data_IF_794896635317
#
_entry.id   IF_794896635317
#
_cell.length_a   1.000
_cell.length_b   1.000
_cell.length_c   1.000
_cell.angle_alpha   90.00
_cell.angle_beta   90.00
_cell.angle_gamma   90.00
#
_symmetry.space_group_name_H-M   'P 1'
#
loop_
_entity.id
_entity.type
_entity.pdbx_description
1 polymer ?
#
# COMPACT_ATOMS: atom_id res chain seq x y z
N UNK A 1 -0.59 52.95 17.19
CA UNK A 1 -1.28 52.39 18.35
C UNK A 1 -2.28 51.15 17.59
N UNK A 2 -1.60 50.20 17.45
CA UNK A 2 -2.63 49.18 16.65
C UNK A 2 -2.44 47.62 16.62
N UNK A 3 -1.93 47.64 17.28
CA UNK A 3 -1.00 46.09 17.85
C UNK A 3 -1.35 45.47 18.82
N UNK A 4 -2.01 45.58 20.12
CA UNK A 4 -2.43 45.30 21.46
C UNK A 4 -3.51 44.35 21.70
N UNK A 5 -4.58 44.38 20.88
CA UNK A 5 -5.99 43.74 20.97
C UNK A 5 -6.03 41.98 20.54
N UNK A 6 -4.72 41.77 19.85
CA UNK A 6 -5.50 40.13 19.35
C UNK A 6 -4.80 38.98 20.00
N UNK A 7 -4.07 39.07 21.45
CA UNK A 7 -3.44 38.31 22.18
C UNK A 7 -4.34 37.86 23.06
N UNK A 8 -5.18 38.64 23.39
CA UNK A 8 -6.13 38.40 24.79
C UNK A 8 -7.41 37.73 24.30
N UNK A 9 -7.81 37.07 23.16
CA UNK A 9 -9.38 36.22 22.82
C UNK A 9 -8.54 34.82 22.48
N UNK A 10 -7.25 34.20 22.37
CA UNK A 10 -6.84 33.01 22.34
C UNK A 10 -6.86 32.25 24.01
N UNK A 11 -6.85 32.89 25.22
CA UNK A 11 -6.54 32.29 26.25
C UNK A 11 -8.05 31.51 26.74
N UNK A 12 -9.23 32.25 26.49
CA UNK A 12 -10.46 31.80 27.19
C UNK A 12 -11.10 30.84 26.41
N UNK A 13 -11.01 30.22 25.61
CA UNK A 13 -11.30 28.79 25.07
C UNK A 13 -10.39 27.38 24.99
N UNK A 14 -10.11 27.19 26.56
CA UNK A 14 -9.86 25.73 27.13
C UNK A 14 -9.87 25.65 28.52
N UNK A 15 -10.98 26.09 28.26
CA UNK A 15 -11.60 26.22 30.21
C UNK A 15 -12.91 25.39 30.19
N UNK A 16 -13.60 24.81 29.33
CA UNK A 16 -15.14 24.00 29.58
C UNK A 16 -15.16 22.63 28.72
N UNK A 17 -14.13 21.76 29.30
CA UNK A 17 -14.11 20.41 29.08
C UNK A 17 -14.45 19.67 29.96
N UNK A 18 -14.66 19.54 31.19
CA UNK A 18 -14.76 18.47 32.14
C UNK A 18 -16.19 18.59 33.20
N UNK A 19 -17.61 18.20 32.59
CA UNK A 19 -17.90 17.27 33.44
C UNK A 19 -19.40 16.40 32.73
N UNK A 20 -19.69 15.64 32.70
CA UNK A 20 -20.62 14.66 31.45
C UNK A 20 -20.87 13.37 31.96
N UNK A 21 -20.52 12.81 33.09
CA UNK A 21 -20.69 11.52 33.27
C UNK A 21 -22.59 10.94 33.39
N UNK A 22 -22.90 10.38 31.97
CA UNK A 22 -24.34 10.32 31.98
C UNK A 22 -24.42 9.01 31.45
N UNK A 23 -24.89 8.32 31.57
CA UNK A 23 -25.29 6.64 31.51
C UNK A 23 -26.62 7.18 30.24
N UNK A 24 -26.41 6.47 29.18
CA UNK A 24 -27.48 6.44 28.04
C UNK A 24 -27.40 5.25 26.99
N UNK A 25 -28.21 4.01 27.45
CA UNK A 25 -27.90 2.91 26.86
C UNK A 25 -28.54 3.56 24.92
N UNK A 26 -28.24 3.46 24.36
CA UNK A 26 -28.53 3.14 23.07
C UNK A 26 -27.90 2.20 22.10
N UNK A 27 -27.80 1.10 21.72
CA UNK A 27 -27.59 0.43 21.20
C UNK A 27 -27.14 0.77 19.45
N UNK A 28 -26.05 1.50 19.55
CA UNK A 28 -25.79 1.34 17.71
C UNK A 28 -24.41 0.56 17.65
N UNK A 29 -25.16 -0.39 16.93
CA UNK A 29 -23.86 -1.17 16.05
C UNK A 29 -22.70 -0.35 15.39
N UNK A 30 -21.91 0.40 15.99
CA UNK A 30 -20.78 0.95 15.60
C UNK A 30 -19.69 -0.71 15.23
N UNK A 31 -19.95 -0.86 14.64
CA UNK A 31 -18.33 -2.07 13.76
C UNK A 31 -17.28 -1.10 14.99
N UNK A 32 -16.73 -1.66 16.04
CA UNK A 32 -15.86 -1.53 16.69
C UNK A 32 -14.66 -2.37 15.99
N UNK A 33 -14.16 -1.73 15.00
CA UNK A 33 -12.76 -2.73 14.30
C UNK A 33 -12.28 -3.20 15.71
N UNK A 34 -12.19 -4.26 16.25
CA UNK A 34 -11.38 -4.39 17.37
C UNK A 34 -9.87 -4.27 16.56
N UNK A 35 -9.07 -3.36 17.09
CA UNK A 35 -7.31 -3.24 16.76
C UNK A 35 -6.71 -4.08 17.55
N UNK A 36 -7.48 -4.85 18.48
CA UNK A 36 -6.79 -5.87 19.36
C UNK A 36 -6.12 -6.93 18.63
N UNK A 37 -6.74 -7.21 17.51
CA UNK A 37 -7.14 -8.60 16.40
C UNK A 37 -5.61 -8.16 15.61
N UNK A 38 -5.26 -7.39 15.37
CA UNK A 38 -4.31 -6.39 14.34
C UNK A 38 -3.08 -6.49 14.90
N UNK A 39 -2.98 -7.17 16.32
CA UNK A 39 -1.37 -6.54 16.85
C UNK A 39 -1.23 -8.27 17.49
N UNK A 40 -0.03 -8.40 17.36
CA UNK A 40 0.87 -9.44 18.05
C UNK A 40 0.82 -9.28 18.83
N UNK A 41 1.50 -10.32 19.97
CA UNK A 41 1.32 -10.27 21.64
C UNK A 41 2.52 -9.44 22.18
N UNK A 42 3.61 -9.02 21.21
CA UNK A 42 5.01 -8.50 21.01
C UNK A 42 4.98 -6.88 20.84
N UNK A 43 3.42 -6.77 20.74
CA UNK A 43 3.24 -5.44 19.95
C UNK A 43 3.36 -4.68 18.47
N UNK A 44 3.78 -5.99 17.76
CA UNK A 44 4.44 -5.57 16.64
C UNK A 44 2.64 -5.99 15.47
N UNK A 45 2.22 -5.11 14.34
CA UNK A 45 1.37 -5.55 13.68
C UNK A 45 1.40 -6.79 12.83
N UNK A 46 0.31 -7.40 12.91
CA UNK A 46 0.03 -8.79 12.49
C UNK A 46 0.27 -8.75 10.55
N UNK A 47 1.18 -9.50 10.13
CA UNK A 47 1.11 -9.68 8.65
C UNK A 47 0.51 -10.49 8.17
N UNK A 48 -0.18 -10.30 6.85
CA UNK A 48 -0.79 -11.09 5.96
C UNK A 48 -0.24 -11.27 4.73
N UNK A 49 0.71 -12.84 4.35
CA UNK A 49 0.91 -12.76 3.45
C UNK A 49 -0.05 -13.48 1.98
N UNK A 50 -0.31 -12.62 1.17
CA UNK A 50 -1.15 -13.15 0.28
C UNK A 50 -0.43 -14.03 -0.79
N UNK A 51 -0.84 -15.15 -0.81
CA UNK A 51 -0.82 -16.44 -1.77
C UNK A 51 -1.67 -16.67 -2.63
N UNK A 52 -2.68 -15.67 -3.31
CA UNK A 52 -3.33 -16.05 -3.61
C UNK A 52 -2.30 -16.05 -5.62
N UNK A 53 -3.25 -17.23 -6.06
CA UNK A 53 -2.83 -17.33 -7.33
C UNK A 53 -2.37 -16.71 -8.64
N UNK A 54 -3.49 -15.65 -8.09
CA UNK A 54 -3.15 -14.14 -9.75
C UNK A 54 -2.93 -13.40 -9.06
N UNK A 55 -2.70 -13.61 -7.77
CA UNK A 55 -0.88 -12.82 -7.59
C UNK A 55 0.50 -13.26 -7.35
N UNK A 56 0.61 -14.52 -7.10
CA UNK A 56 1.72 -15.30 -7.65
C UNK A 56 2.16 -15.62 -8.89
N UNK A 57 1.20 -15.68 -10.18
CA UNK A 57 1.23 -15.43 -11.26
C UNK A 57 2.39 -14.75 -12.61
N UNK A 58 3.17 -15.92 -13.07
CA UNK A 58 4.50 -15.14 -13.39
C UNK A 58 3.85 -14.21 -15.00
N UNK A 59 4.41 -13.56 -15.04
CA UNK A 59 4.27 -12.37 -16.45
C UNK A 59 5.05 -11.98 -17.06
N UNK A 60 5.23 -11.93 -18.47
CA UNK A 60 5.86 -11.46 -19.18
C UNK A 60 5.56 -9.91 -19.88
N UNK A 61 6.12 -8.70 -19.81
CA UNK A 61 5.87 -7.49 -20.08
C UNK A 61 7.32 -7.38 -20.98
N UNK A 62 7.11 -6.87 -22.20
CA UNK A 62 8.23 -6.34 -22.89
C UNK A 62 9.61 -7.17 -23.05
N UNK A 63 9.57 -8.67 -22.85
CA UNK A 63 10.71 -9.61 -22.91
C UNK A 63 11.53 -9.70 -21.45
N UNK A 64 10.79 -8.94 -20.11
CA UNK A 64 11.21 -8.51 -18.69
C UNK A 64 10.20 -9.66 -18.13
N UNK A 65 10.50 -11.28 -17.70
CA UNK A 65 9.65 -11.80 -17.12
C UNK A 65 9.82 -11.49 -15.16
N UNK A 66 8.38 -11.08 -14.65
CA UNK A 66 8.09 -10.99 -13.71
C UNK A 66 7.53 -11.94 -12.78
N UNK A 67 8.56 -12.54 -12.01
CA UNK A 67 7.95 -13.44 -11.22
C UNK A 67 8.32 -14.07 -9.54
N UNK A 68 7.83 -14.56 -8.45
CA UNK A 68 8.39 -14.66 -7.58
C UNK A 68 8.19 -13.50 -6.38
N UNK A 69 6.90 -12.96 -7.14
CA UNK A 69 6.25 -12.01 -6.42
C UNK A 69 6.01 -12.34 -4.52
N UNK A 70 6.06 -11.92 -3.74
CA UNK A 70 5.56 -11.79 -2.38
C UNK A 70 4.93 -10.35 -2.50
N UNK A 71 3.83 -10.99 -1.72
CA UNK A 71 3.16 -9.18 -1.21
C UNK A 71 2.57 -9.87 0.37
N UNK A 72 2.76 -9.05 1.26
CA UNK A 72 2.38 -8.80 2.82
C UNK A 72 1.84 -7.51 3.13
N UNK A 73 0.72 -7.69 3.89
CA UNK A 73 0.15 -6.73 4.30
C UNK A 73 -0.03 -6.46 5.37
N UNK A 74 -0.59 -5.23 6.29
CA UNK A 74 -0.98 -4.61 7.49
C UNK A 74 -2.39 -4.13 7.31
N UNK A 75 -2.83 -4.05 8.58
CA UNK A 75 -4.07 -3.36 8.46
C UNK A 75 -3.89 -1.46 7.55
N UNK A 76 -2.61 -1.72 7.53
CA UNK A 76 -2.19 -0.02 7.33
C UNK A 76 -1.38 0.69 6.30
N UNK A 77 -1.00 -0.86 5.55
CA UNK A 77 0.35 -0.37 4.53
C UNK A 77 0.73 -2.37 3.87
N UNK A 78 0.87 -2.28 2.68
CA UNK A 78 1.61 -3.37 2.36
C UNK A 78 3.01 -3.39 1.34
N UNK A 79 3.47 -4.20 1.71
CA UNK A 79 5.19 -4.67 0.84
C UNK A 79 5.08 -5.70 -0.25
N UNK A 80 5.79 -5.31 -1.10
CA UNK A 80 5.33 -6.15 -2.69
C UNK A 80 6.88 -5.98 -2.66
N UNK A 81 7.94 -6.93 -3.09
CA UNK A 81 8.94 -7.87 -4.04
C UNK A 81 8.65 -8.60 -5.22
N UNK A 82 9.34 -8.38 -6.34
CA UNK A 82 9.20 -8.88 -7.13
C UNK A 82 10.55 -9.14 -8.17
N UNK A 83 10.34 -10.35 -8.42
CA UNK A 83 12.19 -10.89 -9.10
C UNK A 83 11.58 -10.51 -10.73
N UNK A 84 12.40 -9.48 -11.30
CA UNK A 84 12.21 -8.79 -12.68
C UNK A 84 13.55 -9.27 -13.68
N UNK A 85 13.57 -10.21 -14.79
CA UNK A 85 14.40 -11.24 -15.50
C UNK A 85 14.54 -10.66 -16.67
N UNK A 86 15.41 -10.00 -17.47
CA UNK A 86 15.51 -9.78 -18.86
C UNK A 86 16.15 -10.97 -19.66
N UNK A 87 15.38 -11.81 -20.16
CA UNK A 87 15.56 -13.24 -21.09
C UNK A 87 15.78 -12.63 -22.40
N UNK A 88 15.71 -11.37 -22.82
CA UNK A 88 16.22 -11.26 -23.97
C UNK A 88 17.89 -10.93 -24.02
N UNK A 89 17.96 -11.18 -25.40
CA UNK A 89 19.98 -10.34 -25.82
C UNK A 89 20.30 -9.29 -25.71
N UNK A 90 19.38 -8.29 -25.53
CA UNK A 90 19.32 -7.05 -25.47
C UNK A 90 19.16 -6.37 -23.72
N UNK A 91 19.77 -5.05 -23.46
CA UNK A 91 19.30 -4.61 -22.50
C UNK A 91 18.19 -3.86 -22.98
N UNK A 92 17.47 -3.70 -21.53
CA UNK A 92 16.50 -2.76 -21.54
C UNK A 92 16.47 -1.98 -20.81
N UNK A 93 16.17 -1.03 -20.93
CA UNK A 93 15.97 0.19 -20.58
C UNK A 93 14.55 0.92 -20.15
N UNK A 94 14.03 0.71 -19.25
CA UNK A 94 12.59 1.80 -18.89
C UNK A 94 12.63 2.27 -17.54
N UNK A 95 11.37 3.82 -17.69
CA UNK A 95 11.53 4.69 -16.72
C UNK A 95 10.91 4.34 -15.24
N UNK A 96 9.74 3.38 -15.37
CA UNK A 96 9.25 2.67 -14.45
C UNK A 96 7.77 1.73 -14.93
N UNK A 97 7.68 0.66 -14.03
CA UNK A 97 6.86 -0.37 -14.05
C UNK A 97 5.61 0.27 -13.13
N UNK A 98 4.42 0.02 -13.51
CA UNK A 98 3.02 0.53 -13.29
C UNK A 98 2.69 -1.05 -12.68
N UNK A 99 2.11 -0.98 -11.44
CA UNK A 99 1.64 -2.21 -10.86
C UNK A 99 0.31 -2.04 -10.53
N UNK A 100 -1.00 -2.76 -11.43
CA UNK A 100 -2.51 -2.82 -10.94
C UNK A 100 -2.99 -3.74 -10.27
N UNK A 101 -3.39 -3.30 -9.39
CA UNK A 101 -3.70 -3.82 -8.54
C UNK A 101 -5.43 -4.73 -8.44
N UNK A 102 -5.81 -6.12 -8.45
CA UNK A 102 -7.48 -6.05 -8.80
C UNK A 102 -7.84 -6.95 -7.42
N UNK A 103 -9.14 -6.76 -8.08
CA UNK A 103 -10.11 -7.32 -6.78
C UNK A 103 -10.69 -8.72 -7.85
N UNK A 104 -11.45 -9.86 -7.42
CA UNK A 104 -12.16 -10.57 -7.96
C UNK A 104 -12.51 -10.93 -9.44
N UNK A 105 -13.22 -9.21 -9.37
CA UNK A 105 -13.64 -9.27 -10.53
C UNK A 105 -13.49 -8.35 -11.52
N UNK A 106 -11.99 -8.53 -11.63
CA UNK A 106 -10.88 -7.77 -12.56
C UNK A 106 -11.09 -5.94 -12.23
N UNK A 107 -11.40 -5.50 -11.01
CA UNK A 107 -11.20 -3.98 -11.27
C UNK A 107 -10.77 -3.79 -10.35
N UNK A 108 -9.83 -2.54 -10.68
CA UNK A 108 -8.20 -1.85 -10.11
C UNK A 108 -8.69 -1.27 -8.80
N UNK A 109 -7.97 -2.00 -7.50
CA UNK A 109 -8.20 -1.15 -6.51
C UNK A 109 -7.93 -0.28 -5.93
N UNK A 110 -6.90 0.37 -6.31
CA UNK A 110 -6.28 1.68 -6.12
C UNK A 110 -6.99 2.56 -7.31
N UNK A 111 -8.14 2.07 -8.04
CA UNK A 111 -8.47 3.34 -9.21
C UNK A 111 -7.65 3.40 -10.08
N UNK A 112 -7.57 4.68 -10.78
CA UNK A 112 -6.74 5.00 -11.84
C UNK A 112 -5.12 4.93 -11.55
N UNK A 113 -5.21 5.18 -10.50
CA UNK A 113 -3.92 5.45 -9.13
C UNK A 113 -2.77 3.90 -9.39
N UNK A 114 -2.00 4.36 -10.94
CA UNK A 114 -0.86 3.21 -10.73
C UNK A 114 -0.22 3.49 -9.45
N UNK A 115 0.50 2.10 -8.98
CA UNK A 115 1.45 2.01 -8.19
C UNK A 115 3.18 1.88 -9.40
N UNK A 116 3.39 3.52 -9.33
CA UNK A 116 4.27 3.82 -10.09
C UNK A 116 5.82 3.21 -9.43
N UNK A 117 6.48 2.48 -9.84
CA UNK A 117 7.54 1.79 -8.79
C UNK A 117 8.62 3.03 -9.10
N UNK A 118 9.06 3.53 -8.21
CA UNK A 118 10.21 4.56 -8.43
C UNK A 118 11.05 4.42 -9.23
N UNK A 119 11.53 5.09 -9.87
CA UNK A 119 12.99 4.91 -11.08
C UNK A 119 14.23 3.97 -10.47
N UNK A 120 13.94 3.22 -9.71
CA UNK A 120 15.07 2.04 -9.29
C UNK A 120 15.74 1.05 -10.41
N UNK A 121 14.87 1.58 -12.08
CA UNK A 121 15.14 0.67 -12.42
C UNK A 121 15.88 1.12 -13.63
N UNK A 122 16.52 2.37 -14.31
CA UNK A 122 17.37 2.42 -15.61
C UNK A 122 17.33 1.37 -16.24
N UNK A 123 18.18 0.31 -16.37
CA UNK A 123 18.62 -0.69 -17.27
C UNK A 123 18.35 -2.05 -16.56
N UNK A 124 17.29 -3.09 -17.35
CA UNK A 124 18.53 -4.67 -16.96
C UNK A 124 18.84 -5.21 -18.20
N UNK A 125 20.12 -5.48 -17.76
CA UNK A 125 20.93 -6.08 -19.05
C UNK A 125 20.64 -7.79 -19.06
N UNK A 126 20.83 -7.94 -20.50
CA UNK A 126 20.94 -8.99 -21.38
C UNK A 126 21.12 -10.44 -20.27
N UNK A 127 19.88 -11.10 -19.82
CA UNK A 127 20.05 -12.29 -18.63
C UNK A 127 20.31 -11.66 -17.17
N UNK A 128 20.00 -10.63 -17.07
CA UNK A 128 20.02 -10.02 -15.77
C UNK A 128 18.65 -10.23 -15.15
N UNK A 129 19.10 -10.44 -13.39
CA UNK A 129 17.86 -10.40 -12.58
C UNK A 129 18.22 -9.22 -11.96
N UNK A 130 16.90 -8.35 -11.35
CA UNK A 130 16.91 -7.37 -10.29
C UNK A 130 15.54 -7.62 -9.35
N UNK A 131 15.66 -7.40 -8.19
CA UNK A 131 14.64 -7.24 -7.05
C UNK A 131 14.46 -6.34 -7.20
N UNK A 132 12.38 -6.40 -7.23
CA UNK A 132 11.74 -4.80 -7.51
C UNK A 132 11.21 -4.47 -5.95
N UNK A 133 11.21 -3.36 -5.35
CA UNK A 133 10.36 -3.53 -3.80
C UNK A 133 9.21 -2.62 -3.96
N UNK A 134 8.29 -2.60 -3.55
CA UNK A 134 6.90 -1.78 -3.61
C UNK A 134 6.30 -1.22 -2.58
N UNK A 135 6.14 -0.36 -1.97
CA UNK A 135 5.29 -0.61 -1.23
C UNK A 135 3.78 0.84 -0.94
N UNK A 136 3.14 0.74 -0.01
CA UNK A 136 1.53 0.92 -0.17
C UNK A 136 1.75 1.55 1.14
N UNK A 137 1.02 2.65 1.30
CA UNK A 137 0.19 2.80 2.81
C UNK A 137 -1.24 2.73 2.43
N UNK A 138 -1.97 0.95 2.68
CA UNK A 138 -2.76 0.88 2.61
C UNK A 138 -2.76 -1.02 2.33
N UNK A 139 -3.82 -1.33 2.97
CA UNK A 139 -3.95 -3.38 3.13
C UNK A 139 -4.26 -3.81 1.81
N UNK A 140 -3.64 -4.57 1.18
CA UNK A 140 -3.95 -5.35 -0.13
C UNK A 140 -3.77 -6.50 0.49
N UNK A 141 -4.14 -6.58 1.16
CA UNK A 141 -4.30 -8.61 1.66
C UNK A 141 -5.70 -9.11 0.72
N UNK A 142 -6.60 -8.12 0.07
CA UNK A 142 -7.71 -8.64 -0.96
C UNK A 142 -7.59 -8.72 -1.49
N UNK A 143 -6.24 -8.56 -2.29
CA UNK A 143 -5.52 -8.48 -4.08
C UNK A 143 -5.69 -9.84 -4.33
N UNK A 144 -6.59 -9.69 -5.49
CA UNK A 144 -7.06 -11.44 -6.18
C UNK A 144 -5.82 -11.78 -7.40
N UNK A 145 -5.50 -10.63 -8.10
CA UNK A 145 -4.31 -11.04 -9.28
C UNK A 145 -3.54 -9.16 -9.61
N UNK A 146 -2.56 -9.51 -9.93
CA UNK A 146 -1.81 -8.47 -9.98
C UNK A 146 -1.30 -8.04 -11.94
N UNK A 147 -1.59 -7.09 -12.42
CA UNK A 147 -1.31 -6.93 -13.93
C UNK A 147 -0.05 -5.85 -13.95
N UNK A 148 0.97 -5.92 -15.22
CA UNK A 148 1.56 -4.69 -15.07
C UNK A 148 1.38 -4.47 -16.19
N UNK A 149 2.03 -2.97 -16.46
CA UNK A 149 2.36 -2.39 -17.55
C UNK A 149 3.92 -1.31 -17.37
N UNK A 150 4.81 -1.65 -18.54
CA UNK A 150 6.12 -1.14 -18.43
C UNK A 150 6.06 0.21 -19.22
N UNK A 151 6.94 1.35 -18.47
CA UNK A 151 7.07 2.88 -19.20
C UNK A 151 8.47 3.23 -19.62
N UNK A 152 8.48 2.70 -20.95
CA UNK A 152 9.74 3.41 -21.18
C UNK A 152 10.14 5.22 -22.08
#
# INVERSE_FOLDING_TARGET
MKKIISLSFMLLLCLTLVTGCGKSNKKEDSKDNNIKDEINDDGTLKENKNDNKGVLKEQVVEGITLNSVELKSTAYSSTMSIKATNNTDSAITFQYLKVYFKDKDGKNILGENVFAVAPLFGTINSKESKILNLNADRDLSNVYSISYEMIK
#
